data_IF_287406210156
#
_entry.id   IF_287406210156
#
_cell.length_a   1.000
_cell.length_b   1.000
_cell.length_c   1.000
_cell.angle_alpha   90.00
_cell.angle_beta   90.00
_cell.angle_gamma   90.00
#
_symmetry.space_group_name_H-M   'P 1'
#
loop_
_entity.id
_entity.type
_entity.pdbx_description
1 polymer ?
#
# COMPACT_ATOMS: atom_id res chain seq x y z
N UNK A 1 18.76 3.91 -4.59
CA UNK A 1 18.84 4.98 -3.25
C UNK A 1 17.28 5.97 -3.85
N UNK A 2 16.97 6.48 -3.26
CA UNK A 2 15.25 7.27 -3.34
C UNK A 2 15.95 9.26 -3.24
N UNK A 3 16.02 9.48 -4.97
CA UNK A 3 15.96 10.85 -5.02
C UNK A 3 15.23 11.61 -4.13
N UNK A 4 15.62 12.43 -3.82
CA UNK A 4 15.58 13.28 -2.49
C UNK A 4 15.80 14.68 -2.99
N UNK A 5 15.17 15.54 -3.68
CA UNK A 5 15.31 17.11 -4.02
C UNK A 5 15.85 17.76 -2.71
N UNK A 6 17.06 18.48 -2.88
CA UNK A 6 17.38 19.48 -2.21
C UNK A 6 17.03 21.01 -2.29
N UNK A 7 15.75 21.22 -1.69
CA UNK A 7 15.36 22.66 -2.16
C UNK A 7 16.26 24.06 -1.67
N UNK A 8 16.69 24.79 -3.11
CA UNK A 8 18.20 25.18 -2.58
C UNK A 8 18.22 26.48 -2.06
N UNK A 9 16.72 27.03 -1.06
CA UNK A 9 17.04 28.24 -0.45
C UNK A 9 16.63 28.01 1.00
N UNK A 10 16.54 26.80 1.36
CA UNK A 10 15.93 26.21 2.89
C UNK A 10 16.03 24.55 3.08
N UNK A 11 17.16 23.98 1.92
CA UNK A 11 17.92 22.98 2.50
C UNK A 11 16.91 21.64 2.62
N UNK A 12 15.53 21.71 2.32
CA UNK A 12 14.85 20.40 3.06
C UNK A 12 14.33 19.75 1.82
N UNK A 13 14.57 18.44 2.11
CA UNK A 13 14.31 17.56 1.38
C UNK A 13 13.03 17.13 1.47
N UNK A 14 12.82 17.16 -0.06
CA UNK A 14 11.31 16.53 -0.49
C UNK A 14 11.24 14.99 -1.88
N UNK A 15 10.52 14.48 -1.62
CA UNK A 15 9.99 13.80 -2.87
C UNK A 15 9.74 14.47 -4.13
N UNK A 16 10.15 13.82 -5.41
CA UNK A 16 9.27 14.24 -6.52
C UNK A 16 7.75 14.96 -6.66
N UNK A 17 7.38 13.55 -5.79
CA UNK A 17 5.90 12.49 -6.02
C UNK A 17 5.08 14.00 -5.00
N UNK A 18 5.63 14.60 -3.90
CA UNK A 18 5.37 15.42 -2.70
C UNK A 18 5.27 16.94 -3.59
N UNK A 19 6.59 17.36 -4.15
CA UNK A 19 6.42 18.41 -5.22
C UNK A 19 5.20 18.39 -5.68
N UNK A 20 5.32 17.67 -6.55
CA UNK A 20 4.08 17.61 -7.90
C UNK A 20 2.43 18.04 -7.23
N UNK A 21 2.20 17.17 -5.71
CA UNK A 21 1.12 17.28 -5.23
C UNK A 21 1.36 18.65 -4.79
N UNK A 22 2.24 19.21 -4.30
CA UNK A 22 2.10 20.72 -3.80
C UNK A 22 1.86 21.30 -4.76
N UNK A 23 2.43 21.40 -5.73
CA UNK A 23 2.19 22.19 -6.90
C UNK A 23 0.77 22.43 -8.04
N UNK A 24 0.34 20.95 -7.99
CA UNK A 24 -0.96 20.68 -8.55
C UNK A 24 -2.18 21.31 -7.49
N UNK A 25 -2.16 21.09 -6.07
CA UNK A 25 -2.68 21.82 -5.23
C UNK A 25 -2.78 23.31 -5.46
N UNK A 26 -1.18 23.90 -5.67
CA UNK A 26 -1.05 25.32 -5.41
C UNK A 26 -1.56 26.22 -6.93
N UNK A 27 -1.55 25.23 -7.80
CA UNK A 27 -1.68 25.79 -9.21
C UNK A 27 -3.52 25.10 -10.00
N UNK A 28 -4.11 24.56 -9.18
CA UNK A 28 -5.45 23.73 -9.25
C UNK A 28 -5.38 22.99 -10.30
N UNK A 29 -4.06 22.58 -10.91
CA UNK A 29 -4.03 21.18 -11.63
C UNK A 29 -4.09 20.18 -11.54
N UNK A 30 -4.66 19.51 -12.31
CA UNK A 30 -5.47 18.20 -12.26
C UNK A 30 -4.15 17.12 -12.61
N UNK A 31 -4.27 16.58 -11.19
CA UNK A 31 -3.21 15.51 -10.52
C UNK A 31 -3.10 14.32 -11.78
N UNK A 32 -2.27 13.86 -11.94
CA UNK A 32 -1.67 13.00 -12.62
C UNK A 32 -1.81 11.59 -11.71
N UNK A 33 -2.50 10.86 -11.41
CA UNK A 33 -3.00 9.75 -10.93
C UNK A 33 -1.84 8.86 -11.01
N UNK A 34 -0.53 8.58 -11.83
CA UNK A 34 0.40 7.81 -12.59
C UNK A 34 1.75 7.13 -12.33
N UNK A 35 2.59 8.28 -11.25
CA UNK A 35 3.33 8.54 -10.45
C UNK A 35 3.71 7.54 -9.23
N UNK A 36 4.89 6.50 -9.30
CA UNK A 36 4.91 5.94 -8.11
C UNK A 36 6.09 6.31 -7.55
N UNK A 37 6.50 6.70 -6.43
CA UNK A 37 7.61 7.29 -6.07
C UNK A 37 8.75 6.28 -6.59
N UNK A 38 8.96 4.72 -6.62
CA UNK A 38 9.66 4.52 -7.11
C UNK A 38 10.20 4.38 -8.93
N UNK A 39 8.95 4.31 -9.62
CA UNK A 39 9.09 4.67 -10.92
C UNK A 39 9.08 6.02 -11.02
N UNK A 40 8.84 6.72 -10.60
CA UNK A 40 9.85 8.40 -10.12
C UNK A 40 11.37 8.39 -10.06
N UNK A 41 11.37 8.17 -9.23
CA UNK A 41 12.84 8.14 -8.85
C UNK A 41 13.76 7.23 -10.23
N UNK A 42 13.51 6.05 -10.87
CA UNK A 42 14.24 5.28 -11.98
C UNK A 42 14.04 6.50 -13.60
N UNK A 43 12.68 7.22 -13.45
CA UNK A 43 12.35 7.53 -14.64
C UNK A 43 13.43 9.62 -14.44
N UNK A 44 13.48 9.61 -13.56
CA UNK A 44 14.14 10.93 -13.25
C UNK A 44 15.70 11.16 -13.31
N UNK A 45 16.19 9.99 -12.72
CA UNK A 45 17.45 9.32 -12.94
C UNK A 45 18.20 9.34 -14.81
N UNK A 46 16.92 8.82 -15.34
CA UNK A 46 17.36 8.64 -16.75
C UNK A 46 16.42 9.97 -17.67
N UNK A 47 16.01 10.74 -17.34
CA UNK A 47 15.65 11.52 -18.29
C UNK A 47 15.35 13.26 -17.45
N UNK A 48 16.56 14.00 -17.88
CA UNK A 48 16.96 15.31 -17.47
C UNK A 48 15.85 16.45 -17.51
N UNK A 49 15.23 16.21 -18.98
CA UNK A 49 14.04 17.31 -18.80
C UNK A 49 13.00 16.75 -17.98
N UNK A 50 13.00 16.13 -17.49
CA UNK A 50 11.85 15.53 -16.56
C UNK A 50 12.24 15.95 -14.96
N UNK A 51 13.38 16.11 -14.74
CA UNK A 51 14.67 16.26 -13.59
C UNK A 51 14.12 18.06 -13.80
N UNK A 52 14.53 18.72 -14.89
CA UNK A 52 13.99 19.76 -15.22
C UNK A 52 12.48 20.36 -14.45
N UNK A 53 11.62 20.04 -14.90
CA UNK A 53 10.55 19.99 -14.53
C UNK A 53 9.96 19.96 -13.32
N UNK A 54 10.62 18.85 -12.19
CA UNK A 54 10.07 19.13 -10.91
C UNK A 54 11.29 19.69 -10.14
N UNK A 55 12.67 20.62 -10.62
CA UNK A 55 12.97 21.65 -9.89
C UNK A 55 12.05 22.66 -10.25
N UNK A 56 11.61 22.84 -11.73
CA UNK A 56 10.84 24.32 -11.39
C UNK A 56 9.70 24.55 -10.99
N UNK A 57 8.96 23.13 -10.51
CA UNK A 57 7.55 23.01 -9.77
C UNK A 57 8.28 23.28 -8.61
N UNK A 58 9.44 22.40 -7.97
CA UNK A 58 10.02 23.02 -6.36
C UNK A 58 10.39 24.04 -6.07
N UNK A 59 11.31 25.29 -6.93
CA UNK A 59 11.17 26.31 -7.14
C UNK A 59 9.75 27.44 -6.87
N UNK A 60 8.71 27.18 -7.54
CA UNK A 60 7.55 27.63 -7.76
C UNK A 60 6.79 27.07 -6.10
N UNK A 61 6.47 25.85 -5.88
CA UNK A 61 6.35 25.64 -4.57
C UNK A 61 6.93 26.49 -3.28
N UNK A 62 8.38 26.33 -3.35
CA UNK A 62 8.68 27.43 -2.13
C UNK A 62 9.06 28.71 -2.31
N UNK A 63 8.53 29.61 -3.65
CA UNK A 63 8.52 31.05 -3.55
C UNK A 63 6.64 31.05 -2.72
N UNK A 64 5.74 29.98 -3.00
CA UNK A 64 4.21 30.01 -2.82
C UNK A 64 4.42 29.71 -1.48
N UNK A 65 3.97 31.09 -0.52
CA UNK A 65 3.95 31.37 0.81
C UNK A 65 3.33 29.87 1.74
N UNK A 66 1.95 29.27 0.65
CA UNK A 66 1.08 27.81 1.29
C UNK A 66 2.39 27.02 0.62
N UNK A 67 2.51 26.91 -0.13
CA UNK A 67 3.88 25.61 -0.56
C UNK A 67 4.76 25.74 0.25
N UNK A 68 5.17 26.82 0.76
CA UNK A 68 6.75 26.84 1.70
C UNK A 68 5.95 26.03 3.47
N UNK A 69 4.72 26.82 3.45
CA UNK A 69 3.85 26.20 4.72
C UNK A 69 3.76 24.78 5.07
N UNK A 70 3.47 24.05 3.77
CA UNK A 70 3.05 22.72 3.69
C UNK A 70 4.76 21.72 3.90
N UNK A 71 5.43 22.41 3.05
CA UNK A 71 7.10 22.19 3.45
C UNK A 71 7.54 21.97 4.56
N UNK A 72 7.45 22.92 5.52
CA UNK A 72 7.88 23.37 6.86
C UNK A 72 6.86 21.89 7.46
N UNK A 73 5.66 22.33 7.59
CA UNK A 73 4.70 21.07 7.74
C UNK A 73 5.06 20.01 7.85
N UNK A 74 5.63 19.21 7.03
CA UNK A 74 6.15 17.57 6.59
C UNK A 74 7.78 17.90 7.14
N UNK A 75 8.09 18.78 7.33
CA UNK A 75 9.73 18.84 7.79
C UNK A 75 9.25 18.50 9.53
N UNK A 76 8.35 18.98 10.02
CA UNK A 76 8.14 18.83 11.52
C UNK A 76 7.59 17.63 12.03
N UNK A 77 6.65 16.86 10.77
CA UNK A 77 6.30 15.91 10.83
C UNK A 77 7.60 14.47 11.23
N UNK A 78 8.33 14.84 10.04
CA UNK A 78 9.72 13.86 9.62
C UNK A 78 10.60 13.71 10.77
N UNK A 79 10.32 15.60 11.59
CA UNK A 79 11.49 15.19 12.66
C UNK A 79 10.78 14.53 13.80
N UNK A 80 9.25 14.54 14.11
CA UNK A 80 8.76 14.13 15.36
C UNK A 80 8.97 12.60 14.91
N UNK A 81 8.63 12.16 13.74
CA UNK A 81 8.74 10.90 13.34
C UNK A 81 10.18 10.36 13.81
N UNK A 82 11.19 11.31 13.51
CA UNK A 82 13.00 10.87 13.97
C UNK A 82 13.40 10.83 15.70
N UNK A 83 12.24 11.84 16.10
CA UNK A 83 12.61 11.85 17.66
C UNK A 83 11.27 10.94 18.24
N UNK A 84 10.99 10.74 17.64
CA UNK A 84 9.63 9.99 18.87
C UNK A 84 8.69 10.68 19.11
N UNK A 85 8.87 12.14 19.33
CA UNK A 85 7.98 13.08 19.46
C UNK A 85 6.46 13.47 18.91
N UNK A 86 5.22 12.75 19.08
CA UNK A 86 4.04 12.90 18.65
C UNK A 86 3.15 13.96 18.80
N UNK A 87 4.15 15.38 18.71
CA UNK A 87 2.94 16.29 19.60
C UNK A 87 2.13 16.61 18.15
N UNK A 88 2.67 16.97 16.98
CA UNK A 88 2.36 17.39 15.61
C UNK A 88 1.16 16.14 15.47
N UNK A 89 1.43 15.21 15.44
CA UNK A 89 0.86 14.06 14.97
C UNK A 89 -1.07 14.07 15.93
N UNK A 90 -0.69 14.47 17.08
CA UNK A 90 -2.24 14.94 17.40
C UNK A 90 -3.10 15.63 16.39
N UNK A 91 -2.39 16.13 15.77
CA UNK A 91 -3.63 17.00 14.84
C UNK A 91 -4.14 16.06 13.60
N UNK A 92 -3.52 14.92 13.87
CA UNK A 92 -4.09 13.74 12.65
C UNK A 92 -5.49 13.38 13.60
N UNK A 93 -5.96 12.99 14.53
CA UNK A 93 -7.16 12.55 15.41
C UNK A 93 -8.16 13.14 14.81
N UNK A 94 -8.04 14.25 14.32
CA UNK A 94 -9.07 14.99 13.40
C UNK A 94 -9.38 13.67 11.94
N UNK A 95 -8.32 12.18 11.65
CA UNK A 95 -8.80 11.76 10.57
C UNK A 95 -8.75 10.65 10.95
N UNK A 96 -9.65 9.22 10.60
CA UNK A 96 -10.27 7.99 10.20
C UNK A 96 -9.46 7.26 9.11
N UNK A 97 -8.26 6.67 9.73
CA UNK A 97 -7.92 6.06 8.40
C UNK A 97 -8.61 4.64 8.19
N UNK A 98 -8.72 3.94 7.32
CA UNK A 98 -8.94 3.01 6.69
C UNK A 98 -7.84 2.16 5.75
N UNK A 99 -7.06 1.19 6.52
CA UNK A 99 -5.62 0.48 5.58
C UNK A 99 -6.44 -0.43 5.22
N UNK A 100 -6.51 -0.64 3.73
CA UNK A 100 -6.69 -2.47 3.15
C UNK A 100 -5.41 -2.76 2.59
N UNK A 101 -5.52 -3.53 3.89
CA UNK A 101 -4.20 -4.23 3.81
C UNK A 101 -4.34 -5.96 2.85
N UNK A 102 -3.29 -6.56 1.91
CA UNK A 102 -3.52 -7.96 1.17
C UNK A 102 -2.25 -7.85 0.20
N UNK A 103 -2.26 -9.03 0.06
CA UNK A 103 -0.91 -9.61 -1.25
C UNK A 103 -1.57 -8.54 -2.18
N UNK A 104 -0.87 -8.35 -3.15
CA UNK A 104 -1.19 -7.62 -4.69
C UNK A 104 -2.14 -8.82 -5.01
N UNK A 105 -3.20 -7.94 -5.69
CA UNK A 105 -4.04 -9.22 -6.76
C UNK A 105 -5.59 -9.55 -5.86
N UNK A 106 -5.90 -9.30 -4.42
CA UNK A 106 -6.77 -9.92 -3.77
C UNK A 106 -7.69 -8.92 -3.60
N UNK A 107 -8.21 -7.82 -4.44
CA UNK A 107 -9.17 -6.84 -4.16
C UNK A 107 -9.08 -6.09 -3.51
N UNK A 108 -7.90 -5.66 -2.81
CA UNK A 108 -7.71 -4.26 -2.02
C UNK A 108 -7.82 -2.75 -2.97
N UNK A 109 -7.72 -2.69 -3.96
CA UNK A 109 -8.16 -1.76 -5.12
C UNK A 109 -9.32 -1.75 -5.14
N UNK A 110 -10.09 -2.38 -5.13
CA UNK A 110 -11.64 -2.17 -5.74
C UNK A 110 -12.27 -1.72 -3.75
N UNK A 111 -11.80 -2.14 -3.04
CA UNK A 111 -12.30 -1.56 -1.30
C UNK A 111 -12.26 0.13 -1.44
N UNK A 112 -10.21 0.24 -1.47
CA UNK A 112 -10.42 1.66 -1.61
C UNK A 112 -10.91 2.57 -2.40
N UNK A 113 -11.30 2.12 -4.21
CA UNK A 113 -12.05 2.80 -4.75
C UNK A 113 -13.54 3.17 -3.90
N UNK A 114 -13.92 1.84 -3.02
CA UNK A 114 -15.51 2.15 -2.67
C UNK A 114 -15.36 3.27 -1.59
N UNK A 115 -14.40 3.31 -0.85
CA UNK A 115 -14.31 4.10 0.33
C UNK A 115 -14.33 5.60 0.05
N UNK A 116 -13.42 5.46 -1.36
CA UNK A 116 -13.40 7.30 -2.01
C UNK A 116 -14.42 7.53 -2.42
N UNK A 117 -15.04 6.59 -3.07
CA UNK A 117 -16.74 6.88 -3.69
C UNK A 117 -17.46 7.20 -2.41
N UNK A 118 -17.38 6.61 -1.48
CA UNK A 118 -18.13 7.12 0.05
C UNK A 118 -17.82 8.49 0.06
N UNK A 119 -16.86 8.79 0.15
CA UNK A 119 -16.61 10.19 0.66
C UNK A 119 -16.55 11.66 -1.01
N UNK A 120 -17.12 10.65 -1.91
CA UNK A 120 -17.73 11.64 -3.14
C UNK A 120 -16.18 11.96 -3.98
N UNK A 121 -15.26 11.17 -3.07
CA UNK A 121 -13.90 11.76 -4.08
C UNK A 121 -13.69 10.85 -5.23
N UNK A 122 -13.21 11.86 -6.22
CA UNK A 122 -13.00 10.35 -7.41
C UNK A 122 -11.92 9.95 -7.85
N UNK A 123 -11.62 9.46 -7.41
CA UNK A 123 -10.30 8.09 -7.26
C UNK A 123 -9.33 7.89 -8.33
N UNK A 124 -9.81 8.32 -9.50
CA UNK A 124 -9.17 8.85 -10.73
C UNK A 124 -8.46 9.71 -10.66
N UNK A 125 -8.80 10.79 -10.12
CA UNK A 125 -7.98 11.82 -9.61
C UNK A 125 -7.18 12.17 -8.30
N UNK A 126 -7.16 11.06 -7.55
CA UNK A 126 -6.27 10.66 -6.66
C UNK A 126 -4.90 10.22 -6.83
N UNK A 127 -3.96 11.00 -6.24
CA UNK A 127 -2.28 10.56 -6.33
C UNK A 127 -2.71 9.39 -6.15
N UNK A 128 -1.17 7.95 -6.51
CA UNK A 128 -0.88 7.49 -6.09
C UNK A 128 -0.21 7.18 -4.48
N UNK A 129 0.42 8.08 -4.09
CA UNK A 129 1.53 8.18 -3.01
C UNK A 129 0.27 8.04 -2.34
N UNK A 130 -0.97 8.69 -2.27
CA UNK A 130 -2.03 9.44 -1.49
C UNK A 130 -3.02 7.75 -1.13
N UNK A 131 -3.54 7.37 -2.31
CA UNK A 131 -4.33 6.52 -1.90
C UNK A 131 -3.50 4.90 -2.20
N UNK A 132 -2.56 4.34 -2.21
CA UNK A 132 -1.70 3.41 -3.09
C UNK A 132 -0.46 3.49 -1.97
N UNK A 133 -0.07 1.78 -2.23
CA UNK A 133 1.77 1.91 -1.27
C UNK A 133 2.30 2.84 -1.75
N UNK A 134 3.49 4.24 -1.05
CA UNK A 134 3.69 5.22 -1.27
C UNK A 134 5.01 5.51 -0.43
N UNK A 135 5.52 4.10 0.13
CA UNK A 135 6.87 3.98 1.09
C UNK A 135 7.36 3.01 0.67
N UNK A 136 8.06 2.96 -0.69
CA UNK A 136 9.00 2.07 -1.05
C UNK A 136 10.06 1.82 -0.48
N UNK A 137 10.66 2.94 0.57
CA UNK A 137 12.00 2.76 1.50
C UNK A 137 11.35 1.80 3.06
N UNK A 138 9.87 2.04 3.15
CA UNK A 138 9.80 2.08 4.37
C UNK A 138 9.56 0.13 4.06
N UNK A 139 9.39 -0.64 2.97
CA UNK A 139 9.19 -1.82 2.77
C UNK A 139 10.37 -2.15 2.22
N UNK A 140 11.40 -1.55 2.53
CA UNK A 140 13.03 -2.17 2.20
C UNK A 140 13.51 -2.64 3.46
N UNK A 141 13.02 -2.39 4.53
CA UNK A 141 13.60 -2.60 5.81
C UNK A 141 13.83 -3.77 5.90
N UNK A 142 15.23 -4.27 5.21
CA UNK A 142 15.89 -5.26 5.48
C UNK A 142 17.20 -5.30 6.59
N UNK A 143 17.43 -5.88 7.20
CA UNK A 143 18.37 -5.81 8.14
C UNK A 143 19.57 -5.40 7.74
N UNK A 144 19.86 -5.56 6.75
CA UNK A 144 21.62 -5.56 5.83
C UNK A 144 21.29 -4.01 5.42
N UNK A 145 20.29 -3.59 5.33
CA UNK A 145 20.15 -2.06 4.55
C UNK A 145 20.03 -0.62 6.10
N UNK A 146 21.21 -0.93 6.90
CA UNK A 146 20.42 0.22 8.17
C UNK A 146 21.04 1.62 7.90
N UNK A 147 20.54 2.53 7.95
CA UNK A 147 20.80 3.90 8.28
C UNK A 147 19.77 4.80 7.10
N UNK A 148 20.39 5.61 5.65
CA UNK A 148 19.73 6.23 4.87
C UNK A 148 18.19 6.00 4.21
N UNK A 149 17.75 4.50 4.50
CA UNK A 149 16.57 3.97 3.86
C UNK A 149 15.32 4.09 4.92
N UNK A 150 15.60 3.98 6.12
CA UNK A 150 14.77 4.42 7.02
C UNK A 150 14.84 6.23 7.38
N UNK A 151 15.23 6.68 7.32
CA UNK A 151 14.96 7.79 7.15
C UNK A 151 14.34 8.46 5.66
N UNK A 152 14.90 7.65 4.75
CA UNK A 152 13.80 8.09 3.52
C UNK A 152 12.68 7.63 3.97
N UNK A 153 12.04 6.91 4.43
CA UNK A 153 10.83 5.93 4.76
C UNK A 153 9.86 6.85 5.35
N UNK A 154 10.83 7.23 6.53
CA UNK A 154 10.01 8.43 7.40
C UNK A 154 9.84 9.65 6.95
N UNK A 155 10.73 10.44 5.74
CA UNK A 155 10.47 11.09 5.53
C UNK A 155 9.09 11.50 4.20
N UNK A 156 8.99 9.67 3.83
CA UNK A 156 8.22 9.58 2.65
C UNK A 156 6.62 9.90 3.31
N UNK A 157 6.97 9.08 4.50
CA UNK A 157 5.98 8.88 5.48
C UNK A 157 5.03 10.57 6.02
N UNK A 158 5.79 11.44 6.48
CA UNK A 158 5.86 12.59 6.90
C UNK A 158 5.24 13.72 5.89
N UNK A 159 5.70 13.21 4.52
CA UNK A 159 4.77 13.61 3.66
C UNK A 159 3.32 13.21 3.30
N UNK A 160 3.44 12.10 3.17
CA UNK A 160 2.06 11.38 2.87
C UNK A 160 0.99 11.65 4.30
N UNK A 161 1.49 12.24 5.46
CA UNK A 161 1.04 13.08 6.49
C UNK A 161 0.20 14.45 6.27
N UNK A 162 1.34 15.35 5.23
CA UNK A 162 1.00 16.66 5.04
C UNK A 162 0.08 16.61 3.90
N UNK A 163 0.36 15.43 2.77
CA UNK A 163 -1.05 15.44 1.74
C UNK A 163 -2.27 14.86 2.33
N UNK A 164 -1.95 14.09 3.45
CA UNK A 164 -3.10 13.59 4.42
C UNK A 164 -3.78 15.28 4.67
N UNK A 165 -3.58 15.88 5.47
CA UNK A 165 -4.09 16.94 5.82
C UNK A 165 -4.82 18.05 4.77
N UNK A 166 -3.70 18.31 3.89
CA UNK A 166 -4.50 19.25 2.75
C UNK A 166 -5.22 18.67 1.80
N UNK A 167 -5.06 17.45 1.62
CA UNK A 167 -6.29 16.82 0.52
C UNK A 167 -7.34 16.63 1.21
N UNK A 168 -7.71 15.82 1.98
CA UNK A 168 -8.56 15.44 3.24
C UNK A 168 -9.15 16.54 3.61
N UNK A 169 -7.89 17.64 4.54
CA UNK A 169 -8.78 19.15 5.02
C UNK A 169 -9.46 19.56 3.87
N UNK A 170 -9.46 19.74 3.06
CA UNK A 170 -10.12 20.72 1.85
C UNK A 170 -11.90 19.56 1.00
N UNK A 171 -10.92 18.03 0.81
CA UNK A 171 -12.26 17.13 -0.10
C UNK A 171 -12.13 16.02 1.21
N UNK A 172 -12.50 15.88 1.69
CA UNK A 172 -12.59 15.20 2.70
C UNK A 172 -14.05 15.60 3.70
N UNK A 173 -15.06 14.96 2.90
CA UNK A 173 -16.81 14.85 3.82
C UNK A 173 -17.04 14.20 4.23
N UNK A 174 -16.64 12.74 4.24
CA UNK A 174 -17.29 11.56 5.06
C UNK A 174 -16.60 11.59 6.58
N UNK A 175 -17.34 11.72 7.42
CA UNK A 175 -16.66 11.21 9.23
C UNK A 175 -16.99 10.10 9.49
N UNK A 176 -16.65 9.27 10.13
CA UNK A 176 -17.09 7.84 10.64
C UNK A 176 -15.93 8.40 12.05
N UNK A 177 -16.85 7.71 13.27
CA UNK A 177 -16.28 7.61 14.78
C UNK A 177 -15.59 9.56 14.90
N UNK A 178 -16.15 10.01 14.84
CA UNK A 178 -15.31 11.31 15.00
C UNK A 178 -14.22 11.64 14.37
N UNK A 179 -13.73 11.61 13.19
CA UNK A 179 -12.69 11.52 12.06
C UNK A 179 -13.06 11.27 10.32
N UNK A 180 -12.28 12.24 9.76
CA UNK A 180 -12.37 12.51 8.54
C UNK A 180 -12.19 11.20 7.57
N UNK A 181 -13.10 10.13 6.76
CA UNK A 181 -11.76 8.91 6.54
C UNK A 181 -11.27 8.94 5.55
N UNK A 182 -9.79 8.26 5.69
CA UNK A 182 -8.53 8.39 5.23
C UNK A 182 -8.55 6.83 4.37
N UNK A 183 -8.73 6.53 3.30
CA UNK A 183 -8.68 5.31 2.40
C UNK A 183 -7.14 5.22 2.19
N UNK A 184 -6.62 4.46 2.61
CA UNK A 184 -4.96 3.95 1.65
C UNK A 184 -5.12 2.79 1.94
N UNK A 185 -4.55 2.19 0.48
CA UNK A 185 -4.11 0.56 0.19
C UNK A 185 -2.95 0.59 0.55
N UNK A 186 -2.33 -0.71 1.24
CA UNK A 186 -0.94 -0.48 1.89
C UNK A 186 -0.53 -2.48 1.83
N UNK A 187 -0.29 -2.59 0.61
CA UNK A 187 -0.08 -3.98 0.31
C UNK A 187 1.31 -4.47 0.89
N UNK A 188 2.33 -3.53 1.29
CA UNK A 188 3.57 -3.71 2.16
C UNK A 188 3.76 -3.46 3.64
N UNK A 189 2.23 -3.21 4.28
CA UNK A 189 2.40 -2.56 5.55
C UNK A 189 2.78 -3.75 6.42
N UNK A 190 2.68 -5.00 6.29
CA UNK A 190 2.82 -6.22 7.22
C UNK A 190 4.35 -5.90 7.55
N UNK A 191 5.50 -5.50 7.05
CA UNK A 191 7.04 -5.37 7.18
C UNK A 191 7.09 -4.02 7.93
N UNK A 192 6.10 -3.40 8.07
CA UNK A 192 6.31 -2.35 8.99
C UNK A 192 5.41 -1.53 9.56
N UNK A 193 4.42 -2.76 10.16
CA UNK A 193 3.08 -2.53 11.09
C UNK A 193 3.19 -1.86 12.34
N UNK A 194 4.02 -2.38 13.03
CA UNK A 194 4.54 -1.54 14.43
C UNK A 194 4.88 -0.34 14.20
N UNK A 195 4.87 0.37 13.24
CA UNK A 195 5.19 2.00 13.14
C UNK A 195 3.89 2.34 12.83
N UNK A 196 3.23 1.88 12.17
CA UNK A 196 1.44 2.12 11.51
C UNK A 196 1.10 2.17 12.98
N UNK A 197 0.83 0.82 13.82
CA UNK A 197 0.03 0.76 14.80
C UNK A 197 1.13 1.61 15.90
N UNK A 198 1.56 1.96 16.01
CA UNK A 198 2.26 3.25 16.83
C UNK A 198 1.63 5.08 16.30
N UNK A 199 1.31 4.70 15.23
CA UNK A 199 1.43 6.32 15.08
C UNK A 199 -0.68 5.92 14.61
N UNK A 200 -1.00 5.45 14.52
CA UNK A 200 -2.63 5.33 13.80
C UNK A 200 -3.70 4.36 14.54
N UNK A 201 -3.08 3.60 15.88
CA UNK A 201 -3.47 2.59 16.47
C UNK A 201 -5.35 3.35 16.50
N UNK A 202 -5.40 4.31 17.83
CA UNK A 202 -6.62 5.09 18.07
C UNK A 202 -7.57 5.62 16.60
N UNK A 203 -6.58 5.60 15.83
CA UNK A 203 -7.33 6.13 14.71
C UNK A 203 -7.62 5.53 13.38
N UNK A 204 -7.44 4.16 13.29
CA UNK A 204 -7.34 3.16 12.20
C UNK A 204 -8.28 1.91 12.35
N UNK A 205 -8.72 2.13 11.04
CA UNK A 205 -9.73 0.51 10.81
C UNK A 205 -8.66 0.10 9.62
N UNK A 206 -8.94 -1.54 9.41
CA UNK A 206 -8.25 -2.61 8.67
C UNK A 206 -8.86 -3.44 8.05
N UNK A 207 -8.85 -3.02 7.07
CA UNK A 207 -9.63 -4.52 5.94
C UNK A 207 -9.18 -5.23 5.61
N UNK A 208 -8.53 -6.28 5.54
CA UNK A 208 -7.37 -7.47 5.19
C UNK A 208 -8.20 -8.42 4.48
N UNK A 209 -7.62 -8.10 3.28
CA UNK A 209 -8.29 -9.02 1.60
C UNK A 209 -7.58 -9.71 1.65
N UNK A 210 -7.95 -10.95 1.40
CA UNK A 210 -7.59 -12.53 1.05
C UNK A 210 -8.20 -13.35 0.33
N UNK A 211 -7.09 -14.02 -0.68
CA UNK A 211 -7.54 -14.80 -1.58
C UNK A 211 -6.65 -15.82 -1.62
N UNK A 212 -7.21 -17.35 -2.11
CA UNK A 212 -6.82 -18.50 -2.73
C UNK A 212 -5.10 -18.14 -3.30
N UNK A 213 -3.89 -18.81 -3.30
CA UNK A 213 -2.85 -18.46 -3.20
C UNK A 213 -2.78 -18.83 -5.12
N UNK A 214 -2.83 -19.71 -6.02
CA UNK A 214 -3.88 -20.10 -6.57
C UNK A 214 -4.41 -18.75 -8.07
N UNK A 215 -5.30 -18.82 -7.40
CA UNK A 215 -6.31 -17.58 -8.19
C UNK A 215 -5.49 -16.16 -8.00
N UNK A 216 -4.45 -16.04 -6.71
CA UNK A 216 -3.45 -14.92 -7.12
C UNK A 216 -2.71 -14.58 -7.52
N UNK A 217 -1.79 -16.15 -7.91
CA UNK A 217 -1.00 -16.23 -8.56
C UNK A 217 -1.18 -16.21 -10.20
N UNK A 218 -2.25 -16.60 -10.69
CA UNK A 218 -3.11 -16.66 -12.13
C UNK A 218 -3.13 -15.21 -12.25
N UNK A 219 -3.42 -14.19 -11.50
CA UNK A 219 -4.55 -12.81 -11.61
C UNK A 219 -2.62 -12.21 -11.83
N UNK A 220 -1.52 -12.42 -11.11
CA UNK A 220 -0.07 -12.07 -11.23
C UNK A 220 -0.03 -12.16 -12.61
N UNK A 221 0.11 -13.31 -12.69
CA UNK A 221 0.66 -14.04 -14.10
C UNK A 221 -0.38 -13.17 -15.47
N UNK A 222 -1.59 -12.86 -15.01
CA UNK A 222 -2.36 -12.38 -16.36
C UNK A 222 -1.86 -10.89 -16.35
N UNK A 223 -1.36 -10.29 -15.33
CA UNK A 223 -0.57 -9.03 -15.30
C UNK A 223 0.41 -8.71 -15.79
N UNK A 224 1.14 -9.91 -15.70
CA UNK A 224 2.95 -10.12 -16.01
C UNK A 224 2.99 -10.49 -17.63
N UNK A 225 2.07 -10.62 -18.49
CA UNK A 225 2.57 -11.10 -19.36
C UNK A 225 2.14 -12.93 -19.44
N UNK A 226 1.70 -13.18 -18.31
CA UNK A 226 1.33 -15.07 -18.54
C UNK A 226 2.55 -15.60 -18.02
N UNK A 227 2.44 -17.14 -17.79
CA UNK A 227 3.95 -17.90 -17.42
C UNK A 227 4.86 -17.54 -18.33
N UNK A 228 6.14 -17.85 -17.52
CA UNK A 228 7.56 -17.80 -18.48
C UNK A 228 7.29 -19.32 -19.22
N UNK A 229 8.39 -18.68 -20.30
CA UNK A 229 8.15 -19.85 -21.31
C UNK A 229 9.16 -20.95 -21.08
N UNK A 230 9.63 -20.76 -19.76
CA UNK A 230 10.72 -21.86 -19.26
C UNK A 230 10.03 -22.28 -18.20
N UNK A 231 8.50 -21.87 -17.44
CA UNK A 231 8.12 -22.25 -16.16
C UNK A 231 8.63 -21.66 -15.16
N UNK A 232 9.97 -20.93 -14.71
CA UNK A 232 10.74 -20.60 -13.76
C UNK A 232 10.15 -18.73 -13.73
N UNK A 233 10.63 -18.37 -12.04
CA UNK A 233 10.10 -17.30 -11.70
C UNK A 233 11.19 -16.11 -12.49
N UNK A 234 10.67 -14.92 -13.03
CA UNK A 234 11.00 -14.17 -13.51
C UNK A 234 10.55 -12.84 -13.04
N UNK A 235 11.43 -11.52 -13.22
CA UNK A 235 11.05 -10.48 -12.80
C UNK A 235 10.31 -9.62 -13.84
N UNK A 236 9.03 -9.36 -14.29
CA UNK A 236 8.69 -8.84 -15.23
C UNK A 236 7.55 -7.59 -15.36
N UNK A 237 6.89 -7.54 -13.44
CA UNK A 237 5.82 -6.67 -12.95
C UNK A 237 6.61 -6.00 -11.82
N UNK A 238 6.17 -5.54 -11.26
CA UNK A 238 6.38 -4.41 -10.43
C UNK A 238 5.86 -5.81 -8.89
N UNK A 239 5.08 -6.75 -9.23
CA UNK A 239 4.18 -7.40 -8.34
C UNK A 239 5.30 -8.79 -8.23
N UNK A 240 6.19 -9.04 -9.35
CA UNK A 240 6.90 -10.04 -9.40
C UNK A 240 8.51 -8.95 -8.77
N UNK A 241 8.60 -7.94 -8.71
CA UNK A 241 9.42 -7.44 -8.18
C UNK A 241 9.53 -7.44 -6.49
N UNK A 242 8.28 -7.18 -6.26
CA UNK A 242 8.00 -7.47 -4.56
C UNK A 242 7.70 -9.44 -4.07
N UNK A 243 8.31 -9.54 -5.32
CA UNK A 243 8.13 -11.34 -4.46
C UNK A 243 9.46 -11.65 -4.87
N UNK A 244 10.05 -10.84 -5.40
CA UNK A 244 11.84 -10.88 -5.24
C UNK A 244 12.29 -10.26 -4.27
N UNK A 245 12.14 -9.22 -3.68
CA UNK A 245 11.74 -8.61 -2.73
C UNK A 245 11.77 -9.23 -1.43
N UNK A 246 10.67 -10.35 -1.07
CA UNK A 246 10.30 -10.76 -0.12
C UNK A 246 11.23 -11.81 0.18
N UNK A 247 11.76 -12.70 -0.64
CA UNK A 247 12.58 -13.64 -0.58
C UNK A 247 14.47 -12.99 -0.53
N UNK A 248 14.77 -12.20 -1.04
CA UNK A 248 15.28 -11.29 -0.64
C UNK A 248 16.06 -11.28 1.18
N UNK A 249 14.56 -10.37 1.36
CA UNK A 249 14.72 -10.11 2.86
C UNK A 249 14.73 -11.60 3.95
N UNK A 250 14.09 -12.45 3.17
CA UNK A 250 14.52 -14.13 3.51
C UNK A 250 15.44 -14.43 3.24
N UNK A 251 16.51 -13.82 2.83
CA UNK A 251 18.40 -14.57 2.82
C UNK A 251 17.82 -15.58 1.75
N UNK A 252 17.22 -15.24 0.80
CA UNK A 252 17.52 -16.37 -0.65
C UNK A 252 17.70 -16.10 -1.55
N UNK A 253 19.17 -15.97 -2.19
CA UNK A 253 19.61 -15.33 -3.60
C UNK A 253 18.54 -15.57 -4.89
N UNK A 254 19.14 -14.24 -5.30
CA UNK A 254 18.52 -14.11 -6.31
C UNK A 254 18.41 -14.64 -7.91
N UNK A 255 19.88 -15.85 -7.88
CA UNK A 255 19.90 -16.21 -8.83
C UNK A 255 19.33 -18.18 -8.36
N UNK A 256 19.39 -18.08 -7.33
CA UNK A 256 18.57 -19.15 -6.81
C UNK A 256 17.70 -19.35 -6.88
N UNK A 257 16.28 -18.05 -6.81
CA UNK A 257 15.03 -17.93 -7.27
C UNK A 257 14.49 -17.62 -8.78
N UNK A 258 15.53 -17.36 -9.58
CA UNK A 258 15.71 -17.88 -11.04
C UNK A 258 15.84 -19.07 -11.62
N UNK A 259 15.64 -19.89 -10.98
CA UNK A 259 15.76 -21.91 -10.94
C UNK A 259 14.75 -22.16 -10.30
N UNK A 260 13.97 -21.68 -9.28
CA UNK A 260 12.67 -22.31 -8.81
C UNK A 260 11.57 -22.12 -9.72
N UNK A 261 10.48 -22.86 -9.68
CA UNK A 261 9.42 -22.69 -10.16
C UNK A 261 8.26 -21.63 -9.97
N UNK A 262 8.01 -21.04 -11.36
CA UNK A 262 6.99 -19.69 -10.97
C UNK A 262 6.32 -20.25 -9.74
N UNK A 263 5.31 -20.84 -10.02
CA UNK A 263 3.88 -21.00 -9.00
C UNK A 263 4.84 -21.39 -7.46
N UNK A 264 5.89 -22.28 -7.40
CA UNK A 264 6.32 -22.55 -5.93
C UNK A 264 6.90 -21.23 -5.07
N UNK A 265 7.85 -20.32 -6.17
CA UNK A 265 8.14 -19.20 -5.69
C UNK A 265 7.41 -18.76 -5.19
N UNK A 266 5.78 -18.01 -5.73
CA UNK A 266 4.97 -17.60 -5.34
C UNK A 266 4.03 -17.63 -4.22
N UNK A 267 4.53 -19.26 -4.09
CA UNK A 267 3.44 -19.75 -3.47
C UNK A 267 3.82 -19.46 -1.95
N UNK A 268 5.44 -19.79 -1.94
CA UNK A 268 6.18 -19.38 -0.85
C UNK A 268 6.78 -17.78 -0.57
N UNK A 269 5.93 -16.74 -1.52
CA UNK A 269 5.95 -15.60 -1.22
C UNK A 269 4.59 -15.23 -0.07
N UNK A 270 3.34 -15.65 -0.90
CA UNK A 270 2.45 -15.75 -0.25
C UNK A 270 1.95 -16.36 0.99
N UNK A 271 2.67 -17.24 1.75
CA UNK A 271 2.66 -17.54 2.77
C UNK A 271 3.49 -17.08 4.05
N UNK A 272 4.73 -16.60 3.30
CA UNK A 272 5.44 -15.85 4.49
C UNK A 272 4.58 -14.23 4.35
N UNK A 273 3.82 -13.90 3.22
CA UNK A 273 3.57 -12.57 3.50
C UNK A 273 2.18 -12.57 4.78
N UNK A 274 1.40 -13.82 4.79
CA UNK A 274 0.33 -14.40 5.69
C UNK A 274 1.00 -14.65 6.80
N UNK A 275 1.78 -15.04 6.89
CA UNK A 275 2.79 -15.43 8.52
C UNK A 275 3.36 -14.33 8.67
N UNK A 276 3.66 -13.20 8.14
CA UNK A 276 4.04 -11.79 8.49
C UNK A 276 2.58 -10.67 9.43
N UNK A 277 1.77 -11.01 8.36
CA UNK A 277 0.32 -10.60 8.33
C UNK A 277 -0.42 -11.03 10.56
N UNK A 278 0.03 -12.03 10.49
CA UNK A 278 -0.24 -12.75 12.08
C UNK A 278 0.66 -12.49 12.90
N UNK A 279 1.95 -12.38 13.03
CA UNK A 279 2.87 -11.95 13.52
C UNK A 279 3.40 -10.15 13.71
N UNK A 280 2.85 -9.69 13.02
CA UNK A 280 2.16 -7.96 13.16
C UNK A 280 1.10 -7.76 14.16
N UNK A 281 0.70 -9.12 13.97
CA UNK A 281 -0.71 -8.99 14.96
C UNK A 281 -2.08 -8.07 14.54
N UNK A 282 -1.94 -7.66 12.89
CA UNK A 282 -2.95 -7.17 12.02
C UNK A 282 -4.39 -7.61 12.56
N UNK A 283 -4.22 -8.97 12.29
CA UNK A 283 -5.80 -9.76 12.43
C UNK A 283 -6.52 -9.44 13.43
N UNK A 284 -5.84 -9.49 15.06
CA UNK A 284 -6.02 -9.62 16.68
C UNK A 284 -6.72 -7.35 16.82
N UNK A 285 -6.09 -6.83 15.27
CA UNK A 285 -6.09 -5.45 16.20
C UNK A 285 -7.28 -5.13 15.84
N UNK A 286 -8.16 -3.68 16.68
CA UNK A 286 -9.50 -3.50 17.08
C UNK A 286 -10.15 -2.80 15.94
N UNK A 287 -10.89 -3.25 15.28
CA UNK A 287 -11.54 -2.79 14.06
C UNK A 287 -10.97 -3.61 12.68
N UNK A 288 -10.09 -4.50 12.72
CA UNK A 288 -9.72 -5.31 11.57
C UNK A 288 -10.95 -6.25 11.43
N UNK A 289 -11.00 -6.33 9.94
CA UNK A 289 -11.96 -7.05 9.33
C UNK A 289 -11.57 -7.79 8.20
N UNK A 290 -11.53 -8.89 7.89
CA UNK A 290 -10.85 -10.43 7.58
C UNK A 290 -11.89 -10.29 5.98
N UNK A 291 -11.73 -9.80 4.76
CA UNK A 291 -12.62 -9.59 3.67
C UNK A 291 -12.17 -10.82 2.48
N UNK A 292 -12.72 -12.09 2.93
CA UNK A 292 -12.11 -13.23 1.37
C UNK A 292 -12.14 -12.35 0.00
N UNK A 293 -11.45 -12.74 -0.60
CA UNK A 293 -11.89 -12.47 -2.48
C UNK A 293 -13.32 -13.00 -2.82
N UNK A 294 -13.98 -12.44 -3.70
CA UNK A 294 -15.40 -13.15 -4.36
C UNK A 294 -16.60 -11.97 -4.22
N UNK A 295 -17.19 -12.13 -5.30
CA UNK A 295 -18.27 -11.14 -5.80
C UNK A 295 -18.79 -10.77 -4.47
N UNK A 296 -19.60 -12.04 -3.67
CA UNK A 296 -20.37 -11.44 -2.86
C UNK A 296 -20.10 -11.11 -1.73
N UNK A 297 -18.65 -11.27 -1.14
CA UNK A 297 -17.62 -10.94 0.24
C UNK A 297 -17.40 -9.64 0.09
N UNK A 298 -16.74 -9.32 -1.44
CA UNK A 298 -16.43 -7.44 -1.45
C UNK A 298 -17.34 -6.71 -1.26
N UNK A 299 -18.27 -6.90 -2.20
CA UNK A 299 -19.61 -5.97 -2.19
C UNK A 299 -20.42 -6.31 -1.42
N UNK A 300 -20.14 -7.11 -0.31
CA UNK A 300 -20.97 -7.44 1.27
C UNK A 300 -20.23 -6.17 2.23
N UNK A 301 -18.91 -6.54 2.11
CA UNK A 301 -18.14 -5.77 2.59
C UNK A 301 -17.74 -4.32 1.93
N UNK A 302 -18.31 -3.93 1.26
CA UNK A 302 -18.29 -2.20 0.97
C UNK A 302 -19.93 -2.00 1.21
N UNK A 303 -20.88 -2.62 0.93
CA UNK A 303 -22.34 -2.44 1.34
C UNK A 303 -22.07 -2.19 2.99
N UNK A 304 -21.96 -3.33 3.91
CA UNK A 304 -21.39 -3.20 5.58
C UNK A 304 -21.25 -1.65 5.74
N UNK A 305 -19.69 -1.50 5.13
CA UNK A 305 -19.07 0.04 5.37
C UNK A 305 -19.63 0.99 4.49
N UNK A 306 -20.63 1.31 4.12
CA UNK A 306 -21.76 2.29 3.72
C UNK A 306 -22.77 2.19 4.39
N UNK A 307 -23.37 0.87 5.24
CA UNK A 307 -24.72 1.23 5.99
C UNK A 307 -23.69 1.45 7.65
N UNK A 308 -22.71 1.62 7.72
CA UNK A 308 -22.05 1.88 9.12
C UNK A 308 -21.46 3.43 8.93
N UNK A 309 -21.37 3.88 7.67
CA UNK A 309 -21.02 5.15 7.54
C UNK A 309 -22.63 5.98 7.26
N UNK A 310 -23.36 5.15 7.77
CA UNK A 310 -24.93 5.87 7.17
C UNK A 310 -25.27 6.71 5.51
N UNK A 311 -24.54 5.74 4.87
CA UNK A 311 -25.04 5.65 3.43
C UNK A 311 -26.12 5.37 2.88
N UNK A 312 -27.05 5.91 2.51
CA UNK A 312 -28.48 5.72 1.24
C UNK A 312 -27.96 5.02 0.01
N UNK A 313 -26.84 5.27 -0.63
CA UNK A 313 -25.78 4.94 -1.94
C UNK A 313 -25.44 2.97 -1.83
N UNK A 314 -25.75 2.85 -3.08
CA UNK A 314 -25.16 1.03 -3.23
C UNK A 314 -23.45 1.21 -3.63
N UNK A 315 -22.58 0.39 -3.15
CA UNK A 315 -21.38 0.45 -3.44
C UNK A 315 -21.50 -0.61 -5.13
N UNK A 316 -20.65 -0.35 -5.74
CA UNK A 316 -20.16 -0.61 -7.38
C UNK A 316 -20.15 -2.76 -6.75
N UNK A 317 -20.81 -3.21 -7.67
CA UNK A 317 -21.02 -4.68 -7.52
C UNK A 317 -19.09 -5.03 -8.23
N UNK A 318 -19.27 -5.67 -7.23
CA UNK A 318 -17.30 -6.88 -7.35
C UNK A 318 -17.48 -7.46 -8.22
N UNK A 319 -17.00 -7.89 -9.51
CA UNK A 319 -16.44 -8.40 -10.53
C UNK A 319 -15.12 -9.34 -10.29
N UNK A 320 -15.54 -10.72 -9.92
CA UNK A 320 -14.58 -11.70 -10.18
C UNK A 320 -14.13 -12.38 -11.81
N UNK A 321 -13.03 -12.89 -11.94
CA UNK A 321 -12.58 -13.67 -13.00
C UNK A 321 -12.93 -14.75 -12.88
N UNK A 322 -13.18 -15.60 -13.56
CA UNK A 322 -12.89 -17.36 -13.86
C UNK A 322 -12.06 -17.72 -13.23
N UNK A 323 -12.32 -18.80 -12.68
CA UNK A 323 -10.97 -19.41 -12.05
C UNK A 323 -10.29 -20.31 -12.62
N UNK A 324 -8.80 -20.03 -12.42
CA UNK A 324 -7.91 -20.72 -13.41
C UNK A 324 -7.97 -22.24 -12.89
N UNK A 325 -6.98 -22.61 -14.36
CA UNK A 325 -6.90 -24.02 -13.74
C UNK A 325 -5.54 -24.32 -14.01
N UNK A 326 -4.82 -25.03 -13.32
CA UNK A 326 -3.72 -25.38 -12.98
C UNK A 326 -3.69 -27.45 -12.78
N UNK A 327 -2.16 -27.38 -12.43
CA UNK A 327 -2.04 -28.95 -12.60
C UNK A 327 -2.83 -29.59 -10.93
N UNK A 328 -2.77 -30.87 -10.94
CA UNK A 328 -3.29 -31.66 -9.85
C UNK A 328 -1.94 -31.27 -8.44
N UNK A 329 -0.69 -31.17 -8.77
CA UNK A 329 0.59 -31.03 -8.06
C UNK A 329 0.43 -29.55 -7.93
N UNK A 330 -0.14 -28.59 -8.34
CA UNK A 330 0.25 -27.46 -8.01
C UNK A 330 -1.36 -27.06 -7.30
N UNK A 331 -2.33 -27.54 -7.18
CA UNK A 331 -3.46 -27.41 -6.24
C UNK A 331 -3.17 -28.41 -4.79
N UNK A 332 -2.38 -29.82 -4.92
CA UNK A 332 -1.94 -29.69 -3.38
C UNK A 332 -1.02 -28.98 -3.00
N UNK A 333 -0.17 -28.63 -3.65
CA UNK A 333 1.44 -27.38 -3.45
C UNK A 333 0.15 -26.26 -2.57
N UNK A 334 -0.87 -25.75 -3.31
CA UNK A 334 -1.58 -24.97 -2.98
C UNK A 334 -2.69 -24.65 -1.69
N UNK A 335 -3.47 -26.19 -1.57
CA UNK A 335 -3.68 -26.64 -0.06
C UNK A 335 -2.87 -26.72 0.61
N UNK A 336 -1.90 -27.11 0.62
CA UNK A 336 -0.70 -27.21 1.62
C UNK A 336 0.05 -25.72 2.17
N UNK A 337 -0.11 -25.19 1.61
CA UNK A 337 0.13 -23.72 1.30
C UNK A 337 -0.82 -22.77 2.63
N UNK A 338 -2.28 -23.74 2.44
CA UNK A 338 -3.22 -23.06 3.17
C UNK A 338 -3.46 -23.47 4.38
N UNK A 339 -3.45 -24.44 3.84
CA UNK A 339 -2.96 -25.12 5.97
C UNK A 339 -1.92 -24.99 6.45
N UNK A 340 -0.68 -24.96 6.45
CA UNK A 340 0.38 -24.53 6.73
C UNK A 340 -0.01 -23.11 7.30
N UNK A 341 -0.69 -21.76 6.59
CA UNK A 341 -0.90 -20.60 7.33
C UNK A 341 -1.84 -20.32 8.10
N UNK A 342 -2.95 -21.48 8.02
CA UNK A 342 -3.92 -21.75 8.87
C UNK A 342 -3.49 -22.16 10.02
N UNK A 343 -2.16 -23.15 10.09
CA UNK A 343 -1.91 -23.78 11.15
C UNK A 343 -1.12 -22.94 12.13
N UNK A 344 -0.30 -21.91 10.94
CA UNK A 344 0.53 -20.94 11.68
C UNK A 344 -0.86 -19.76 12.91
N UNK A 345 -1.57 -19.03 12.13
CA UNK A 345 -2.47 -18.84 12.49
C UNK A 345 -3.11 -19.04 13.81
N UNK A 346 -3.52 -20.17 14.14
CA UNK A 346 -4.02 -20.99 15.14
C UNK A 346 -2.79 -21.05 16.10
N UNK A 347 -1.45 -21.46 16.23
CA UNK A 347 -0.70 -21.33 16.97
C UNK A 347 -0.59 -20.18 17.40
N UNK A 348 -0.91 -19.17 16.99
CA UNK A 348 -1.16 -17.47 17.65
C UNK A 348 -2.35 -17.27 18.24
N UNK A 349 -3.56 -18.24 18.49
CA UNK A 349 -4.89 -18.12 18.67
C UNK A 349 -5.56 -16.62 17.41
N UNK A 350 -5.34 -16.78 16.27
CA UNK A 350 -5.97 -16.52 15.65
C UNK A 350 -6.30 -17.99 14.44
N UNK A 351 -8.00 -17.05 13.49
CA UNK A 351 -8.67 -17.71 12.61
C UNK A 351 -8.08 -17.33 11.67
N UNK A 352 -7.32 -18.18 10.80
CA UNK A 352 -7.61 -18.20 8.99
C UNK A 352 -8.85 -18.44 8.20
N UNK A 353 -9.66 -17.69 7.16
CA UNK A 353 -10.41 -18.04 6.62
C UNK A 353 -10.71 -19.26 5.46
N UNK A 354 -10.17 -20.34 5.95
CA UNK A 354 -9.55 -21.60 5.13
C UNK A 354 -11.20 -21.65 3.85
N UNK A 355 -12.00 -22.01 4.90
CA UNK A 355 -13.63 -22.35 3.71
C UNK A 355 -14.25 -21.39 2.76
N UNK A 356 -13.85 -20.36 3.64
CA UNK A 356 -14.29 -18.66 2.72
C UNK A 356 -12.99 -18.90 1.31
N UNK A 357 -11.65 -19.62 1.54
CA UNK A 357 -10.67 -19.15 0.18
C UNK A 357 -10.96 -20.56 -0.41
N UNK A 358 -10.93 -21.76 -0.24
CA UNK A 358 -11.63 -23.13 -0.64
C UNK A 358 -12.97 -23.11 -1.31
N UNK A 359 -13.70 -22.26 -1.22
CA UNK A 359 -15.34 -22.30 -2.13
C UNK A 359 -14.91 -21.42 -3.46
N UNK A 360 -13.67 -21.13 -3.61
CA UNK A 360 -13.27 -20.26 -4.95
C UNK A 360 -12.13 -20.62 -5.60
N UNK A 361 -11.74 -21.77 -5.53
CA UNK A 361 -11.29 -22.22 -6.66
C UNK A 361 -11.78 -22.94 -8.18
#
# INVERSE_FOLDING_TARGET
MGLTLTLTDADLPASPAFIEFLHATLTGEAYHAGSWYQQEEESLASNEGRFENIQEKAHAVVADPKGKEHLLRSYRFFKELLTGNVHTLRDLARFRFFFVIGIPRTGGTYLTKQLFRAGGINYTTVQNALAHDGFPHLARLSFKEQGNVHTNGLLQLAEYLTMVEVFFGEHGRLAYRGGIIVPKKFTKAVYYFDLLRELFEANADYLVTLRHPLSTCRSVLDKSGGMPADGKFAVRSTIERWTLEDWLHWGVGEEQLRQMDYVECFLGYWKRFHFQMAMAGIPSMPGTRLVPYGAESMSGAAKKLYTEFGLKMEPEAFKTAEPPRFSGDQERAAQQAVEEVAGFWRSLGLAFPTEALAAKL
#
